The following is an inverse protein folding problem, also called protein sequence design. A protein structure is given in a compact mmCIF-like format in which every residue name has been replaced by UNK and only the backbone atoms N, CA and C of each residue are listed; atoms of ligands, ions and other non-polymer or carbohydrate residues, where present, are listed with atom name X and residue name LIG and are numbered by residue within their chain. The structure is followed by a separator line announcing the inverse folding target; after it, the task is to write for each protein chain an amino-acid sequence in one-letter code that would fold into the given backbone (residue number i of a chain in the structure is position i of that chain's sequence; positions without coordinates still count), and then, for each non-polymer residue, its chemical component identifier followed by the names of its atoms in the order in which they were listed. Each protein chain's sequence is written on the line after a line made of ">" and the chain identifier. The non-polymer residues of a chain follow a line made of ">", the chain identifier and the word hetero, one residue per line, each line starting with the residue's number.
data_IF_857699375813
#
_entry.id   IF_857699375813
#
_cell.length_a   1.000
_cell.length_b   1.000
_cell.length_c   1.000
_cell.angle_alpha   90.00
_cell.angle_beta   90.00
_cell.angle_gamma   90.00
#
_symmetry.space_group_name_H-M   'P 1'
#
loop_
_entity.id
_entity.type
_entity.pdbx_description
1 polymer ?
#
# COMPACT_ATOMS: atom_id res chain seq x y z
N UNK A 1 18.75 -10.38 -8.71
CA UNK A 1 17.08 -11.33 -9.05
C UNK A 1 16.72 -10.36 -8.63
N UNK A 2 15.53 -10.04 -9.53
CA UNK A 2 14.69 -8.82 -9.14
C UNK A 2 13.75 -9.64 -8.97
N UNK A 3 12.71 -9.30 -7.74
CA UNK A 3 11.62 -10.46 -7.22
C UNK A 3 10.39 -9.73 -7.72
N UNK A 4 9.27 -10.83 -8.06
CA UNK A 4 8.56 -10.71 -8.75
C UNK A 4 7.48 -9.15 -8.05
N UNK A 5 6.91 -8.29 -9.15
CA UNK A 5 6.14 -7.52 -8.25
C UNK A 5 4.74 -7.62 -8.38
N UNK A 6 4.75 -8.34 -6.99
CA UNK A 6 3.27 -9.01 -6.13
C UNK A 6 2.28 -7.71 -6.45
N UNK A 7 2.34 -6.27 -6.32
CA UNK A 7 1.44 -5.40 -6.06
C UNK A 7 1.05 -4.81 -7.58
N UNK A 8 1.89 -5.00 -8.15
CA UNK A 8 1.41 -4.34 -9.94
C UNK A 8 0.74 -5.52 -10.49
N UNK A 9 1.11 -7.15 -10.01
CA UNK A 9 0.19 -7.86 -10.66
C UNK A 9 -0.94 -8.25 -9.85
N UNK A 10 -1.70 -7.51 -8.46
CA UNK A 10 -2.38 -7.45 -7.92
C UNK A 10 -3.30 -6.52 -8.75
N UNK A 11 -2.88 -4.94 -9.08
CA UNK A 11 -3.61 -4.76 -9.82
C UNK A 11 -4.34 -4.44 -11.11
N UNK A 12 -3.30 -5.19 -11.60
CA UNK A 12 -3.70 -6.17 -13.23
C UNK A 12 -4.51 -7.01 -13.35
N UNK A 13 -4.79 -8.20 -12.22
CA UNK A 13 -6.12 -9.05 -11.23
C UNK A 13 -7.10 -8.46 -10.83
N UNK A 14 -7.65 -6.80 -11.00
CA UNK A 14 -8.60 -6.37 -10.42
C UNK A 14 -8.35 -6.44 -9.11
N UNK A 15 -7.74 -6.72 -7.69
CA UNK A 15 -7.51 -7.07 -6.77
C UNK A 15 -7.31 -5.66 -5.85
N UNK A 16 -6.99 -4.66 -6.43
CA UNK A 16 -7.26 -3.32 -6.08
C UNK A 16 -6.48 -2.25 -6.69
N UNK A 17 -5.64 -1.08 -5.87
CA UNK A 17 -4.85 -0.03 -6.85
C UNK A 17 -4.02 -0.25 -5.20
N UNK A 18 -2.72 0.97 -5.63
CA UNK A 18 -1.72 1.63 -5.25
C UNK A 18 -2.01 2.65 -4.63
N UNK A 19 -1.93 2.48 -2.91
CA UNK A 19 -2.17 4.02 -2.41
C UNK A 19 -0.88 4.60 -2.78
N UNK A 20 -1.03 5.79 -1.90
CA UNK A 20 0.31 6.90 -1.15
C UNK A 20 1.41 6.39 -1.04
N UNK A 21 1.19 5.64 -0.04
CA UNK A 21 2.44 4.34 0.70
C UNK A 21 2.77 3.40 0.21
N UNK A 22 2.28 3.74 -1.18
CA UNK A 22 2.96 2.34 -1.99
C UNK A 22 2.37 1.01 -1.18
N UNK A 23 1.74 0.69 -0.46
CA UNK A 23 0.44 -0.19 -0.68
C UNK A 23 -0.48 -0.86 -1.30
N UNK A 24 -0.58 -1.82 -1.50
CA UNK A 24 -1.95 -2.01 -3.00
C UNK A 24 -3.00 -1.93 -1.30
N UNK A 25 -4.23 -1.41 -1.89
CA UNK A 25 -5.68 -1.45 -1.08
C UNK A 25 -6.80 -1.78 -1.54
N UNK A 26 -7.13 -2.65 -1.35
CA UNK A 26 -8.17 -3.53 -1.65
C UNK A 26 -9.46 -2.71 -1.11
N UNK A 27 -10.87 -2.72 -1.80
CA UNK A 27 -11.77 -2.52 -1.42
C UNK A 27 -12.36 -3.34 -0.06
N UNK A 28 -12.00 -4.15 -0.32
CA UNK A 28 -12.62 -4.84 1.34
C UNK A 28 -11.81 -4.85 2.45
N UNK A 29 -10.31 -4.79 1.97
CA UNK A 29 -9.97 -5.18 3.26
C UNK A 29 -8.61 -3.83 3.74
N UNK A 30 -9.02 -2.65 2.65
CA UNK A 30 -7.75 -1.67 2.71
C UNK A 30 -6.39 -2.23 2.40
N UNK A 31 -5.46 -1.71 2.98
CA UNK A 31 -4.31 -1.49 2.81
C UNK A 31 -3.63 -3.32 3.59
N UNK A 32 -4.67 -3.98 4.63
CA UNK A 32 -4.45 -4.39 5.40
C UNK A 32 -4.17 -6.22 4.96
N UNK A 33 -3.29 -6.33 3.94
CA UNK A 33 -3.26 -7.53 3.56
C UNK A 33 -1.62 -8.08 3.37
N UNK A 34 -1.78 -9.25 2.92
CA UNK A 34 -0.38 -10.12 2.69
C UNK A 34 -0.76 -10.64 1.47
N UNK A 35 0.53 -10.76 0.30
CA UNK A 35 0.66 -10.76 -1.07
C UNK A 35 1.53 -12.10 -1.03
N UNK A 36 0.93 -13.17 -1.62
CA UNK A 36 1.77 -14.13 -2.32
C UNK A 36 1.00 -14.56 -3.84
N UNK A 37 2.18 -15.15 -4.62
CA UNK A 37 2.00 -14.88 -6.26
C UNK A 37 1.93 -16.67 -6.40
N UNK A 38 1.52 -17.76 -6.86
CA UNK A 38 1.57 -18.80 -7.42
C UNK A 38 1.59 -18.32 -9.17
N UNK A 39 2.78 -19.21 -9.36
CA UNK A 39 2.82 -18.94 -10.78
C UNK A 39 2.17 -20.77 -11.11
N UNK A 40 1.28 -20.46 -12.60
CA UNK A 40 0.78 -21.43 -12.96
C UNK A 40 0.48 -21.57 -14.27
N UNK A 41 0.20 -22.57 -15.43
CA UNK A 41 -0.04 -22.44 -16.38
C UNK A 41 -1.67 -23.00 -17.20
N UNK A 42 -2.56 -22.72 -15.59
CA UNK A 42 -3.56 -23.28 -15.70
C UNK A 42 -4.25 -21.66 -16.23
N UNK A 43 -5.46 -22.22 -17.25
CA UNK A 43 -6.25 -21.30 -17.81
C UNK A 43 -7.23 -20.77 -16.54
N UNK A 44 -7.57 -19.22 -16.30
CA UNK A 44 -8.63 -18.72 -15.99
C UNK A 44 -9.20 -17.30 -16.72
N UNK A 45 -9.91 -16.94 -16.56
CA UNK A 45 -11.10 -16.02 -16.73
C UNK A 45 -9.86 -14.77 -16.03
N UNK A 46 -9.66 -13.80 -16.87
CA UNK A 46 -9.22 -12.43 -16.29
C UNK A 46 -10.03 -11.85 -15.86
N UNK A 47 -9.88 -10.57 -14.77
CA UNK A 47 -10.38 -10.08 -14.35
C UNK A 47 -10.20 -8.35 -14.39
N UNK A 48 -10.78 -7.36 -15.01
CA UNK A 48 -10.37 -5.98 -15.41
C UNK A 48 -9.25 -4.92 -14.83
N UNK A 49 -8.73 -4.81 -15.25
CA UNK A 49 -7.30 -4.05 -14.40
C UNK A 49 -7.85 -3.11 -13.49
N UNK A 50 -7.22 -2.65 -12.44
CA UNK A 50 -7.42 -1.31 -12.08
C UNK A 50 -6.34 -0.45 -12.55
N UNK A 51 -6.36 0.98 -12.68
CA UNK A 51 -5.53 1.73 -13.52
C UNK A 51 -5.34 3.17 -12.63
N UNK A 52 -6.18 3.20 -11.67
CA UNK A 52 -5.63 4.42 -11.03
C UNK A 52 -6.41 4.38 -9.50
N UNK A 53 -5.72 5.11 -8.37
CA UNK A 53 -6.20 5.14 -7.36
C UNK A 53 -7.50 5.79 -6.75
N UNK A 54 -7.98 5.41 -5.56
CA UNK A 54 -8.98 6.01 -4.70
C UNK A 54 -8.87 6.90 -3.75
N UNK A 55 -7.34 7.34 -3.82
CA UNK A 55 -6.65 7.83 -2.66
C UNK A 55 -7.61 9.45 -2.88
N UNK A 56 -7.82 10.19 -3.93
CA UNK A 56 -8.63 11.31 -3.96
C UNK A 56 -7.84 12.45 -3.37
N UNK A 57 -8.08 13.26 -2.70
CA UNK A 57 -7.74 14.20 -1.56
C UNK A 57 -8.09 13.56 -0.86
N UNK A 58 -7.59 12.56 -0.09
CA UNK A 58 -7.27 12.18 1.32
C UNK A 58 -5.81 11.85 1.93
N UNK A 59 -5.43 12.69 2.74
CA UNK A 59 -4.08 13.07 3.20
C UNK A 59 -3.36 12.14 4.56
N UNK A 60 -4.71 11.47 5.00
CA UNK A 60 -4.33 10.83 6.77
C UNK A 60 -3.01 9.66 6.55
N UNK A 61 -2.88 8.91 5.48
CA UNK A 61 -1.71 8.47 6.02
C UNK A 61 -0.33 9.45 5.94
N UNK A 62 -0.51 10.42 4.78
CA UNK A 62 1.24 11.53 5.00
C UNK A 62 0.83 12.16 6.63
N UNK A 63 0.08 12.45 6.65
CA UNK A 63 -0.66 13.29 8.38
C UNK A 63 0.27 12.20 9.55
N UNK A 64 0.05 10.86 9.46
CA UNK A 64 0.18 9.88 10.23
C UNK A 64 1.77 9.81 9.74
N UNK A 65 2.63 9.63 9.00
CA UNK A 65 3.77 9.86 9.23
C UNK A 65 4.75 10.56 9.26
N UNK A 66 5.54 10.81 10.43
CA UNK A 66 6.23 11.38 12.02
C UNK A 66 7.44 12.15 10.83
N UNK A 67 7.71 11.11 9.17
CA UNK A 67 8.82 11.60 8.86
C UNK A 67 8.98 12.17 7.47
N UNK A 68 7.86 12.10 6.72
CA UNK A 68 7.42 12.78 5.60
C UNK A 68 7.80 11.75 4.49
N UNK A 69 7.86 10.60 4.99
CA UNK A 69 8.19 9.58 4.00
C UNK A 69 7.10 9.39 2.57
N UNK A 70 5.94 10.09 2.34
CA UNK A 70 4.77 9.80 1.72
C UNK A 70 4.30 11.36 1.11
N UNK A 71 4.56 11.12 -0.46
CA UNK A 71 4.94 12.43 -1.45
C UNK A 71 3.33 12.98 -1.40
N UNK A 72 1.89 12.52 -1.18
CA UNK A 72 0.98 12.94 -1.07
C UNK A 72 0.48 12.65 -2.90
N UNK A 73 1.20 12.26 -3.59
CA UNK A 73 0.72 12.08 -4.85
C UNK A 73 -0.15 10.70 -5.09
N UNK A 74 -0.92 10.74 -5.90
CA UNK A 74 -2.14 9.78 -6.37
C UNK A 74 -1.82 8.99 -7.17
N UNK A 75 -1.71 7.30 -7.35
CA UNK A 75 -1.04 6.68 -8.42
C UNK A 75 -1.86 6.34 -9.36
N UNK A 76 -1.23 6.33 -10.57
CA UNK A 76 -1.73 5.63 -11.97
C UNK A 76 -0.66 4.92 -12.23
N UNK A 77 -1.09 3.88 -13.32
CA UNK A 77 -0.67 2.77 -14.08
C UNK A 77 0.75 3.63 -14.18
N UNK A 78 1.99 2.92 -14.34
CA UNK A 78 3.18 3.30 -14.62
C UNK A 78 3.91 4.78 -14.08
N UNK A 79 3.35 5.01 -13.18
CA UNK A 79 4.22 5.90 -11.81
C UNK A 79 5.21 5.25 -11.71
N UNK A 80 6.16 5.51 -10.97
CA UNK A 80 7.01 4.95 -10.34
C UNK A 80 6.96 4.78 -8.79
N UNK A 81 7.45 4.24 -7.93
CA UNK A 81 7.30 3.66 -6.49
C UNK A 81 7.69 5.05 -5.93
N UNK A 82 8.93 5.26 -6.20
CA UNK A 82 9.98 6.65 -6.05
C UNK A 82 9.19 8.15 -6.12
N UNK A 83 8.11 8.43 -6.95
CA UNK A 83 7.14 9.49 -7.20
C UNK A 83 5.83 9.42 -6.31
N UNK A 84 5.62 8.80 -5.11
CA UNK A 84 4.68 8.39 -4.23
C UNK A 84 5.46 8.05 -3.01
N UNK A 85 6.07 7.69 -2.62
CA UNK A 85 7.15 7.35 -1.21
C UNK A 85 8.25 6.75 -1.47
N UNK A 86 9.43 7.50 -0.47
CA UNK A 86 10.66 7.54 -0.09
C UNK A 86 10.86 6.21 0.82
N UNK A 87 11.52 4.96 0.17
CA UNK A 87 11.21 3.70 0.32
C UNK A 87 12.63 4.03 1.56
N UNK A 88 13.39 4.66 1.10
CA UNK A 88 14.63 4.59 1.73
C UNK A 88 15.06 5.79 3.43
N UNK A 89 13.79 6.84 3.33
CA UNK A 89 13.55 7.20 4.06
C UNK A 89 12.40 6.73 5.26
N UNK A 90 11.57 5.87 4.72
CA UNK A 90 10.50 5.03 5.81
C UNK A 90 11.79 4.04 5.83
N UNK A 91 12.28 3.11 5.38
CA UNK A 91 13.45 2.08 6.06
C UNK A 91 14.38 2.56 6.98
N UNK A 92 15.12 4.14 6.96
CA UNK A 92 15.97 4.08 8.00
C UNK A 92 15.19 5.06 9.06
N UNK A 93 14.05 6.08 9.35
CA UNK A 93 13.47 6.19 10.48
C UNK A 93 12.64 5.65 10.78
N UNK A 94 12.07 4.40 10.31
CA UNK A 94 11.37 3.57 10.68
C UNK A 94 11.68 2.89 11.94
N UNK A 95 13.19 2.41 12.43
CA UNK A 95 13.74 1.85 13.26
C UNK A 95 13.80 3.09 14.62
N UNK A 96 14.28 4.17 14.15
CA UNK A 96 14.04 4.89 15.47
C UNK A 96 12.64 5.36 16.53
N UNK A 97 11.66 4.92 15.30
CA UNK A 97 10.04 5.42 15.68
C UNK A 97 9.34 4.14 16.46
N UNK A 98 10.14 2.77 16.06
CA UNK A 98 8.66 1.51 16.73
C UNK A 98 8.93 1.79 17.83
N UNK A 99 10.07 1.96 18.79
CA UNK A 99 10.29 1.86 20.16
C UNK A 99 9.27 2.98 21.02
N UNK A 100 9.13 4.01 20.43
CA UNK A 100 8.30 5.74 20.76
C UNK A 100 6.82 4.80 20.57
N UNK A 101 6.55 4.02 19.56
CA UNK A 101 4.82 3.61 19.57
C UNK A 101 4.65 2.15 20.06
N UNK A 102 5.93 1.67 20.82
CA UNK A 102 5.76 0.28 21.42
C UNK A 102 5.48 -0.92 20.42
N UNK A 103 6.03 -1.05 19.07
CA UNK A 103 6.04 -1.44 18.30
C UNK A 103 7.40 -2.63 19.02
N UNK A 104 7.32 -3.94 18.00
CA UNK A 104 8.31 -4.77 17.84
C UNK A 104 9.59 -5.16 16.50
N UNK A 105 8.31 -4.78 15.03
CA UNK A 105 9.13 -5.31 14.07
C UNK A 105 8.39 -4.46 12.67
N UNK A 106 7.43 -3.60 13.00
CA UNK A 106 6.83 -2.49 12.10
C UNK A 106 6.49 -1.42 12.21
N UNK A 107 6.64 -0.52 11.59
CA UNK A 107 6.09 1.21 12.37
C UNK A 107 4.67 1.38 11.71
N UNK A 108 4.00 0.80 10.81
CA UNK A 108 2.64 0.16 10.04
C UNK A 108 1.81 1.60 10.61
N UNK A 109 1.68 2.87 10.81
CA UNK A 109 0.73 3.85 11.10
C UNK A 109 0.05 4.53 9.77
N UNK A 110 0.35 4.49 8.83
CA UNK A 110 -0.01 5.02 7.28
C UNK A 110 -0.98 3.78 6.92
N UNK A 111 -1.06 2.40 6.99
CA UNK A 111 -1.62 0.80 7.30
C UNK A 111 -2.83 1.41 8.39
N UNK A 112 -2.49 1.94 9.77
CA UNK A 112 -3.56 1.76 10.92
C UNK A 112 -4.39 3.36 10.11
N UNK A 113 -3.76 4.60 9.78
CA UNK A 113 -4.64 5.87 9.25
C UNK A 113 -5.37 5.55 8.33
N UNK A 114 -4.93 4.43 7.35
CA UNK A 114 -5.51 4.78 5.99
C UNK A 114 -7.69 4.59 6.60
N UNK A 115 -8.06 5.30 5.82
CA UNK A 115 -9.66 5.54 6.14
C UNK A 115 -10.38 3.60 5.54
N UNK A 116 -10.17 3.47 4.17
CA UNK A 116 -10.32 2.40 3.92
C UNK A 116 -10.34 1.03 4.69
N UNK A 117 -8.82 1.46 5.27
CA UNK A 117 -8.45 -0.03 6.29
C UNK A 117 -9.14 0.23 7.36
N UNK A 118 -9.81 1.67 8.17
CA UNK A 118 -10.55 1.91 9.06
C UNK A 118 -12.08 1.03 9.18
N UNK A 119 -12.98 1.63 8.19
CA UNK A 119 -14.06 1.21 7.47
C UNK A 119 -13.89 -0.43 7.41
N UNK A 120 -13.33 -1.22 7.09
CA UNK A 120 -13.43 -2.43 7.25
C UNK A 120 -13.40 -3.05 8.33
N UNK A 121 -12.44 -2.17 9.57
CA UNK A 121 -12.31 -2.86 11.14
C UNK A 121 -13.42 -2.39 12.18
N UNK A 122 -14.45 -1.60 11.68
CA UNK A 122 -15.59 -1.22 12.27
C UNK A 122 -16.73 -2.32 11.77
N UNK A 123 -16.54 -2.92 10.76
CA UNK A 123 -17.46 -4.15 10.38
C UNK A 123 -17.34 -5.38 10.70
N UNK A 124 -16.39 -5.66 11.73
CA UNK A 124 -15.89 -6.62 12.27
C UNK A 124 -16.39 -6.77 13.99
#
# INVERSE_FOLDING_TARGET
>A
MQAFPHKTAATCAGLGWIGKPSLLVTPEYGPRIRLGTVLTKARFQTAEPIVSDRCGKCSLCVEACPYGAIHNVNWERGKERDDLFDAYLCNGKRLEYIPVIGRKHSCGLCLQACRIGREFQNRR
#
